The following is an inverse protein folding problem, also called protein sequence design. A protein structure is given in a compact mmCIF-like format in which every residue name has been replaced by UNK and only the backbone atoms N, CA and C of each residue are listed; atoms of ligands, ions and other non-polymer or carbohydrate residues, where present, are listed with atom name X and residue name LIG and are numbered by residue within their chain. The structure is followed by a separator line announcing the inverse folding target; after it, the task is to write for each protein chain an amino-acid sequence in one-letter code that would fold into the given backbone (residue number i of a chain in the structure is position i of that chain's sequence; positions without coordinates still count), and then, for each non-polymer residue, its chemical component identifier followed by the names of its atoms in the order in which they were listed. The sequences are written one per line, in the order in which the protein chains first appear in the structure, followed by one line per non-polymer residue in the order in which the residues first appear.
data_IF_224535124001
#
_entry.id   IF_224535124001
#
_cell.length_a   1.000
_cell.length_b   1.000
_cell.length_c   1.000
_cell.angle_alpha   90.00
_cell.angle_beta   90.00
_cell.angle_gamma   90.00
#
_symmetry.space_group_name_H-M   'P 1'
#
loop_
_entity.id
_entity.type
_entity.pdbx_description
1 polymer ?
#
# COMPACT_ATOMS: atom_id res chain seq x y z
N UNK A 1 2.76 21.45 0.45
CA UNK A 1 4.02 20.59 0.26
C UNK A 1 3.76 20.24 -1.03
N UNK A 2 5.07 19.84 -1.86
CA UNK A 2 5.55 19.02 -3.18
C UNK A 2 5.87 17.97 -2.97
N UNK A 3 4.96 16.70 -3.71
CA UNK A 3 5.69 15.38 -3.91
C UNK A 3 6.99 15.31 -4.56
N UNK A 4 8.16 14.75 -3.96
CA UNK A 4 9.44 14.55 -5.28
C UNK A 4 9.85 13.09 -5.09
N UNK A 5 10.16 12.36 -5.69
CA UNK A 5 11.12 13.47 -6.91
C UNK A 5 9.93 13.23 -8.02
N UNK A 6 10.02 14.24 -9.29
CA UNK A 6 8.50 14.48 -10.56
C UNK A 6 8.89 13.33 -10.87
N UNK A 7 7.99 12.14 -11.17
CA UNK A 7 7.91 10.86 -11.96
C UNK A 7 6.01 11.29 -12.76
N UNK A 8 6.63 9.87 -13.86
CA UNK A 8 5.39 9.96 -14.79
C UNK A 8 5.09 8.81 -14.89
N UNK A 9 3.89 8.43 -14.78
CA UNK A 9 3.01 6.93 -14.77
C UNK A 9 2.00 6.77 -15.57
N UNK A 10 1.78 5.31 -16.09
CA UNK A 10 1.18 4.93 -17.51
C UNK A 10 0.22 3.87 -16.42
N UNK A 11 -1.20 4.07 -16.66
CA UNK A 11 -2.24 3.44 -16.40
C UNK A 11 -2.78 2.30 -17.60
N UNK A 12 -2.68 1.34 -17.32
CA UNK A 12 -2.87 0.34 -18.15
C UNK A 12 -3.95 -1.08 -16.75
N UNK A 13 -4.89 -1.68 -17.85
CA UNK A 13 -5.90 -2.58 -17.39
C UNK A 13 -5.35 -3.80 -17.53
N UNK A 14 -5.34 -5.10 -17.36
CA UNK A 14 -5.25 -6.24 -17.50
C UNK A 14 -6.36 -7.03 -18.13
N UNK A 15 -6.06 -8.18 -18.66
CA UNK A 15 -6.84 -9.10 -19.26
C UNK A 15 -8.03 -9.33 -18.07
N UNK A 16 -9.56 -9.66 -18.34
CA UNK A 16 -10.36 -10.02 -17.63
C UNK A 16 -10.03 -11.45 -16.85
N UNK A 17 -9.82 -11.35 -15.68
CA UNK A 17 -9.42 -13.07 -14.69
C UNK A 17 -9.66 -12.88 -13.49
N UNK A 18 -10.15 -14.25 -13.01
CA UNK A 18 -10.70 -14.63 -11.78
C UNK A 18 -9.74 -14.02 -10.76
N UNK A 19 -10.44 -13.13 -9.62
CA UNK A 19 -9.99 -12.92 -8.71
C UNK A 19 -10.82 -13.14 -7.56
N UNK A 20 -9.74 -14.37 -6.93
CA UNK A 20 -10.27 -14.67 -5.82
C UNK A 20 -10.07 -13.97 -4.40
N UNK A 21 -11.35 -13.52 -4.18
CA UNK A 21 -11.75 -12.94 -3.08
C UNK A 21 -11.51 -13.86 -1.74
N UNK A 22 -11.60 -12.59 -0.65
CA UNK A 22 -11.26 -13.45 0.61
C UNK A 22 -12.23 -13.94 1.35
N UNK A 23 -13.17 -13.49 0.81
CA UNK A 23 -14.48 -13.79 1.48
C UNK A 23 -14.96 -15.11 1.35
N UNK A 24 -14.37 -16.28 0.71
CA UNK A 24 -14.74 -17.61 0.43
C UNK A 24 -14.00 -17.76 1.77
N UNK A 25 -12.87 -18.04 1.75
CA UNK A 25 -12.00 -17.89 3.18
C UNK A 25 -12.64 -17.75 4.26
N UNK A 26 -12.56 -16.06 4.45
CA UNK A 26 -13.12 -15.21 5.42
C UNK A 26 -14.33 -16.06 6.06
N UNK A 27 -15.74 -16.54 5.65
CA UNK A 27 -16.34 -17.40 5.54
C UNK A 27 -16.25 -18.82 5.95
N UNK A 28 -15.19 -19.41 6.32
CA UNK A 28 -14.98 -20.47 5.85
C UNK A 28 -15.68 -21.74 5.44
N UNK A 29 -16.00 -21.23 3.78
CA UNK A 29 -16.28 -22.08 2.71
C UNK A 29 -15.64 -22.51 1.84
N UNK A 30 -14.20 -22.41 1.76
CA UNK A 30 -12.77 -22.75 1.74
C UNK A 30 -12.50 -24.25 1.72
N UNK A 31 -13.34 -25.36 2.02
CA UNK A 31 -13.73 -26.66 2.16
C UNK A 31 -14.84 -26.86 1.23
N UNK A 32 -15.98 -26.09 0.96
CA UNK A 32 -16.53 -26.69 -0.35
C UNK A 32 -16.26 -26.63 -1.45
N UNK A 33 -16.58 -27.61 -2.84
CA UNK A 33 -16.53 -27.55 -4.13
C UNK A 33 -16.63 -26.37 -4.54
N UNK A 34 -15.94 -25.88 -5.27
CA UNK A 34 -16.39 -24.58 -5.85
C UNK A 34 -17.55 -23.76 -6.36
N UNK A 35 -18.15 -25.27 -6.99
CA UNK A 35 -19.65 -25.01 -7.62
C UNK A 35 -20.94 -24.59 -6.58
N UNK A 36 -20.02 -24.81 -5.39
CA UNK A 36 -21.25 -24.43 -4.25
C UNK A 36 -20.32 -23.25 -3.23
N UNK A 37 -19.72 -22.61 -3.73
CA UNK A 37 -19.19 -21.72 -3.32
C UNK A 37 -20.07 -20.15 -4.02
N UNK A 38 -19.73 -18.92 -3.55
CA UNK A 38 -20.32 -18.26 -4.31
C UNK A 38 -19.34 -17.58 -5.53
N UNK A 39 -20.22 -17.28 -6.37
CA UNK A 39 -19.22 -17.37 -7.91
C UNK A 39 -17.95 -16.10 -7.63
N UNK A 40 -16.91 -16.81 -8.58
CA UNK A 40 -15.60 -16.00 -8.75
C UNK A 40 -15.88 -14.34 -8.77
N UNK A 41 -15.30 -13.85 -8.33
CA UNK A 41 -15.40 -12.25 -8.87
C UNK A 41 -14.40 -12.22 -10.49
N UNK A 42 -14.73 -12.02 -11.38
CA UNK A 42 -13.85 -11.25 -12.52
C UNK A 42 -13.72 -10.01 -12.39
N UNK A 43 -12.06 -9.86 -12.40
CA UNK A 43 -11.81 -8.24 -12.76
C UNK A 43 -10.76 -7.80 -13.86
N UNK A 44 -11.15 -6.86 -14.51
CA UNK A 44 -9.73 -6.32 -15.41
C UNK A 44 -8.88 -5.95 -14.51
N UNK A 45 -7.61 -6.09 -13.52
CA UNK A 45 -6.57 -5.24 -12.85
C UNK A 45 -5.80 -4.37 -13.45
N UNK A 46 -6.09 -3.31 -12.73
CA UNK A 46 -5.63 -1.75 -13.18
C UNK A 46 -3.80 -2.02 -12.67
N UNK A 47 -2.95 -1.69 -13.98
CA UNK A 47 -1.54 -1.68 -13.44
C UNK A 47 -0.88 0.07 -14.08
N UNK A 48 -0.02 0.25 -12.40
CA UNK A 48 0.21 1.39 -13.04
C UNK A 48 1.54 1.29 -13.10
N UNK A 49 2.12 2.15 -14.50
CA UNK A 49 3.73 1.31 -14.44
C UNK A 49 4.42 3.06 -14.11
N UNK A 50 5.55 3.29 -13.58
CA UNK A 50 6.38 3.76 -13.30
C UNK A 50 7.22 4.43 -14.97
N UNK A 51 6.78 5.54 -15.64
CA UNK A 51 7.93 5.63 -17.03
C UNK A 51 9.33 5.80 -16.93
N UNK A 52 9.96 5.42 -17.52
CA UNK A 52 11.17 4.88 -17.27
C UNK A 52 12.07 6.78 -17.85
N UNK A 53 12.87 7.09 -16.67
CA UNK A 53 13.30 8.01 -16.66
C UNK A 53 14.68 8.16 -17.23
N UNK A 54 15.47 9.05 -18.41
CA UNK A 54 16.49 8.93 -18.85
C UNK A 54 17.61 9.20 -18.07
N UNK A 55 18.18 8.30 -17.49
CA UNK A 55 19.70 8.51 -15.98
C UNK A 55 20.79 9.22 -16.71
N UNK A 56 20.49 10.60 -16.32
CA UNK A 56 22.14 11.11 -16.64
C UNK A 56 23.41 10.69 -16.04
N UNK A 57 23.50 10.15 -14.79
CA UNK A 57 24.16 9.50 -14.60
C UNK A 57 24.30 8.89 -13.20
N UNK A 58 25.10 7.69 -12.49
CA UNK A 58 25.01 6.71 -11.55
C UNK A 58 24.59 7.51 -10.01
N UNK A 59 24.93 8.47 -10.31
CA UNK A 59 24.89 9.29 -8.69
C UNK A 59 23.55 9.81 -8.77
N UNK A 60 22.62 9.54 -9.44
CA UNK A 60 21.23 9.93 -9.87
C UNK A 60 20.39 8.48 -9.38
N UNK A 61 20.75 7.72 -9.88
CA UNK A 61 19.72 6.40 -9.40
C UNK A 61 20.22 6.08 -8.05
N UNK A 62 21.18 6.72 -7.42
CA UNK A 62 21.86 6.29 -5.66
C UNK A 62 21.80 6.98 -4.97
N UNK A 63 21.66 8.53 -5.50
CA UNK A 63 21.20 9.40 -4.33
C UNK A 63 19.95 9.52 -3.80
N UNK A 64 20.05 10.23 -2.43
CA UNK A 64 19.12 10.70 -1.95
C UNK A 64 17.83 11.38 -2.14
N UNK A 65 18.50 12.62 -3.12
CA UNK A 65 17.33 13.09 -4.07
C UNK A 65 16.22 12.70 -4.13
N UNK A 66 16.50 11.09 -5.09
CA UNK A 66 15.36 10.30 -5.56
C UNK A 66 15.01 9.69 -4.41
N UNK A 67 15.13 9.51 -3.52
CA UNK A 67 14.17 8.91 -2.53
C UNK A 67 12.72 9.57 -2.26
N UNK A 68 11.62 8.99 -2.47
CA UNK A 68 10.38 9.70 -2.34
C UNK A 68 10.13 10.48 -1.08
N UNK A 69 9.63 11.60 -1.17
CA UNK A 69 9.11 12.54 0.10
C UNK A 69 8.08 12.21 0.76
N UNK A 70 7.15 11.32 -0.18
CA UNK A 70 5.94 10.73 0.56
C UNK A 70 5.52 9.15 1.00
N UNK A 71 5.32 9.25 2.12
CA UNK A 71 5.17 7.61 2.11
C UNK A 71 3.31 6.91 2.81
N UNK A 72 3.18 6.10 2.27
CA UNK A 72 1.86 5.58 2.35
C UNK A 72 1.66 4.90 3.50
N UNK A 73 1.03 4.70 4.76
CA UNK A 73 1.23 3.20 5.85
C UNK A 73 -0.51 3.31 5.90
N UNK A 74 -1.08 2.12 6.04
CA UNK A 74 -2.47 1.58 5.88
C UNK A 74 -2.67 0.04 6.04
N UNK A 75 -3.73 -0.60 5.28
CA UNK A 75 -3.85 -2.02 5.57
C UNK A 75 -3.85 -2.97 4.20
N UNK A 76 -4.53 -3.81 4.40
CA UNK A 76 -4.57 -4.43 3.32
C UNK A 76 -5.48 -3.91 2.05
N UNK A 77 -6.14 -2.81 2.04
CA UNK A 77 -6.90 -2.01 1.14
C UNK A 77 -5.85 -1.63 0.33
N UNK A 78 -4.65 -0.76 1.19
CA UNK A 78 -3.60 -0.16 0.36
C UNK A 78 -2.54 -0.98 -0.37
N UNK A 79 -2.90 -2.06 -0.32
CA UNK A 79 -1.64 -3.12 -1.00
C UNK A 79 -2.68 -4.03 -1.85
N UNK A 80 -3.92 -4.23 -2.15
CA UNK A 80 -4.39 -5.46 -2.43
C UNK A 80 -5.48 -4.33 -3.93
N UNK A 81 -5.55 -3.24 -3.97
CA UNK A 81 -6.61 -2.19 -4.64
C UNK A 81 -5.73 -1.31 -5.72
N UNK A 82 -4.10 -1.60 -5.53
CA UNK A 82 -3.45 -0.77 -6.37
C UNK A 82 -3.67 0.75 -6.13
N UNK A 83 -3.91 1.04 -5.15
CA UNK A 83 -4.18 2.33 -4.16
C UNK A 83 -2.56 2.98 -4.14
N UNK A 84 -1.77 2.70 -4.11
CA UNK A 84 -0.33 3.42 -4.29
C UNK A 84 0.15 3.51 -5.51
N UNK A 85 -0.56 2.59 -6.31
CA UNK A 85 -0.14 3.11 -7.85
C UNK A 85 -0.94 4.22 -8.23
N UNK A 86 -2.52 4.33 -8.29
CA UNK A 86 -3.30 5.52 -8.20
C UNK A 86 -3.00 6.79 -7.84
N UNK A 87 -2.27 6.59 -6.51
CA UNK A 87 -1.85 7.60 -5.66
C UNK A 87 -0.65 8.04 -6.35
N UNK A 88 0.67 7.44 -6.59
CA UNK A 88 2.01 8.04 -7.15
C UNK A 88 1.06 8.75 -8.68
N UNK A 89 0.29 8.06 -9.53
CA UNK A 89 0.07 8.65 -10.91
C UNK A 89 -0.78 10.64 -10.50
N UNK A 90 -1.75 10.10 -9.46
CA UNK A 90 -1.85 11.56 -8.97
C UNK A 90 -1.18 12.54 -8.57
N UNK A 91 -0.04 12.16 -7.59
CA UNK A 91 0.90 12.92 -7.32
C UNK A 91 2.29 13.29 -7.79
N UNK A 92 1.68 13.19 -9.22
CA UNK A 92 3.37 12.72 -10.21
C UNK A 92 4.28 12.28 -9.42
N UNK A 93 4.45 11.65 -8.51
CA UNK A 93 5.75 11.23 -7.46
C UNK A 93 5.42 10.18 -6.78
N UNK A 94 6.80 9.82 -6.89
CA UNK A 94 6.87 7.98 -5.84
C UNK A 94 6.60 7.85 -4.87
N UNK A 95 6.03 6.80 -4.32
CA UNK A 95 4.96 7.17 -3.12
C UNK A 95 5.74 5.52 -2.23
N UNK A 96 6.29 5.64 -1.05
CA UNK A 96 7.08 4.82 -0.50
C UNK A 96 5.82 4.32 0.41
N UNK A 97 5.79 2.61 0.02
CA UNK A 97 4.34 2.16 0.75
C UNK A 97 5.06 1.27 1.56
N UNK A 98 4.48 1.49 3.05
CA UNK A 98 4.16 0.85 4.42
C UNK A 98 3.38 0.41 4.91
N UNK A 99 2.27 -0.16 3.90
CA UNK A 99 1.10 -0.29 4.31
C UNK A 99 1.22 -2.47 4.61
N UNK A 100 0.09 -2.80 5.80
CA UNK A 100 0.56 -3.97 6.01
C UNK A 100 -0.86 -4.84 6.17
N UNK A 101 -0.85 -6.18 5.46
CA UNK A 101 -1.74 -6.92 5.92
C UNK A 101 -2.54 -7.49 7.80
N UNK A 102 -3.58 -6.86 7.88
CA UNK A 102 -4.19 -7.19 9.30
C UNK A 102 -3.16 -6.11 10.46
N UNK A 103 -2.86 -5.34 9.65
CA UNK A 103 -2.59 -4.15 10.50
C UNK A 103 -3.10 -3.68 12.04
N UNK A 104 -4.56 -3.73 11.49
CA UNK A 104 -5.66 -3.40 12.39
C UNK A 104 -5.61 -1.90 12.75
N UNK A 105 -5.66 -0.87 13.54
CA UNK A 105 -5.74 0.20 13.45
C UNK A 105 -4.79 0.92 13.49
N UNK A 106 -3.83 0.48 14.07
CA UNK A 106 -2.34 1.46 14.19
C UNK A 106 -1.24 0.19 14.08
N UNK A 107 -1.31 -0.93 14.13
CA UNK A 107 -0.06 -1.83 13.59
C UNK A 107 0.90 -1.20 12.72
N UNK A 108 0.73 -0.65 11.19
CA UNK A 108 1.68 -0.47 10.10
C UNK A 108 1.85 1.06 10.55
N UNK A 109 1.16 1.89 11.53
CA UNK A 109 1.41 3.39 11.94
C UNK A 109 2.69 3.00 12.80
N UNK A 110 2.52 1.89 13.71
CA UNK A 110 3.65 1.72 15.24
C UNK A 110 5.14 0.92 14.02
N UNK A 111 4.53 0.81 13.65
CA UNK A 111 5.62 -0.32 12.59
C UNK A 111 6.83 0.55 11.71
N UNK A 112 5.69 1.59 11.17
CA UNK A 112 6.80 2.81 10.32
C UNK A 112 7.28 3.69 11.20
N UNK A 113 6.98 3.97 11.68
CA UNK A 113 7.22 5.43 13.11
C UNK A 113 8.56 4.47 13.79
N UNK A 114 8.64 3.68 14.30
CA UNK A 114 9.87 3.09 14.75
C UNK A 114 10.88 2.32 13.66
N UNK A 115 10.71 2.18 12.62
CA UNK A 115 11.26 1.92 11.29
C UNK A 115 12.91 2.96 11.15
N UNK A 116 13.61 2.09 10.45
CA UNK A 116 14.69 3.20 10.10
C UNK A 116 14.61 4.17 8.28
N UNK A 117 13.57 3.52 7.86
CA UNK A 117 12.55 4.89 6.69
C UNK A 117 12.28 5.69 7.00
N UNK A 118 11.70 6.16 8.95
CA UNK A 118 11.03 6.89 9.41
C UNK A 118 12.00 7.74 10.55
N UNK A 119 12.48 7.09 10.86
CA UNK A 119 14.22 7.89 11.73
C UNK A 119 15.49 8.18 11.47
N UNK A 120 16.16 7.29 9.43
CA UNK A 120 17.06 8.43 9.56
C UNK A 120 16.43 9.15 8.03
N UNK A 121 15.34 8.80 7.23
CA UNK A 121 14.78 9.48 5.93
C UNK A 121 13.48 10.02 6.13
N UNK A 122 13.16 10.45 7.07
CA UNK A 122 11.27 10.73 7.23
C UNK A 122 10.68 12.05 6.13
N UNK A 123 9.82 11.04 5.81
CA UNK A 123 9.43 11.62 4.54
C UNK A 123 8.61 13.07 4.79
N UNK A 124 8.59 14.01 3.78
CA UNK A 124 7.65 15.42 4.21
C UNK A 124 6.09 15.09 4.56
N UNK A 125 5.53 13.78 3.77
CA UNK A 125 3.96 13.65 4.17
C UNK A 125 4.19 12.36 4.47
N UNK A 126 2.90 11.75 5.45
CA UNK A 126 2.44 10.82 5.20
C UNK A 126 1.51 10.71 5.29
N UNK A 127 0.98 9.43 4.64
CA UNK A 127 -0.88 9.31 4.47
C UNK A 127 -1.17 7.97 4.64
N UNK A 128 -2.22 8.48 5.82
CA UNK A 128 -2.35 6.99 6.43
C UNK A 128 -4.16 6.81 5.70
N UNK A 129 -4.07 5.53 5.40
CA UNK A 129 -5.19 5.55 5.24
C UNK A 129 -5.42 4.15 6.37
N UNK A 130 -6.90 4.70 6.52
CA UNK A 130 -7.77 3.84 7.75
C UNK A 130 -9.43 3.32 7.20
N UNK A 131 -9.78 2.14 7.39
CA UNK A 131 -10.81 2.03 7.53
C UNK A 131 -12.06 2.21 8.69
N UNK A 132 -13.06 3.07 7.87
CA UNK A 132 -13.75 3.49 9.30
C UNK A 132 -14.27 2.49 10.03
N UNK A 133 -13.85 1.19 10.00
CA UNK A 133 -14.67 -0.21 10.78
C UNK A 133 -13.76 -0.13 12.04
N UNK A 134 -12.38 0.42 11.59
CA UNK A 134 -11.19 0.35 12.97
C UNK A 134 -11.18 1.13 14.02
N UNK A 135 -12.02 2.42 13.44
CA UNK A 135 -12.15 3.80 14.49
C UNK A 135 -12.70 3.16 15.53
N UNK A 136 -13.71 1.87 15.13
CA UNK A 136 -14.72 1.59 16.49
C UNK A 136 -13.54 0.38 17.23
N UNK A 137 -13.17 -0.55 16.82
CA UNK A 137 -12.38 -1.03 17.60
C UNK A 137 -11.29 -0.50 18.57
N UNK A 138 -11.61 -0.56 19.84
CA UNK A 138 -10.68 -0.27 21.00
C UNK A 138 -9.47 -0.87 21.20
N UNK A 139 -8.60 0.37 20.85
CA UNK A 139 -7.22 -0.25 20.83
C UNK A 139 -7.19 -1.32 22.21
N UNK A 140 -6.71 -2.50 21.65
CA UNK A 140 -6.23 -3.75 22.86
C UNK A 140 -5.20 -2.96 23.53
N UNK A 141 -5.26 -3.98 25.22
CA UNK A 141 -4.23 -3.23 25.76
C UNK A 141 -3.01 -3.12 25.09
N UNK A 142 -2.32 -1.68 25.41
CA UNK A 142 -0.89 -1.87 25.49
C UNK A 142 -0.22 -2.70 26.16
N UNK A 143 0.66 -3.57 25.20
CA UNK A 143 1.53 -4.05 26.31
C UNK A 143 2.58 -3.34 26.70
N UNK A 144 2.02 -2.92 27.57
CA UNK A 144 3.24 -2.17 28.07
C UNK A 144 4.72 -3.22 28.44
N UNK A 145 5.77 -3.23 27.52
CA UNK A 145 7.09 -4.37 27.66
C UNK A 145 7.84 -3.05 28.67
N UNK A 146 7.63 -3.02 29.75
CA UNK A 146 8.86 -2.60 31.07
C UNK A 146 10.16 -2.53 30.57
N UNK A 147 10.89 -1.71 30.61
CA UNK A 147 12.53 -1.70 30.20
C UNK A 147 13.32 -2.69 31.14
#
# INVERSE_FOLDING_TARGET
IEPTPSRGFDASKQALAPRPGDLVRLAGLDWLEARLQPAAELLEASVIKEQAQAVDSLDDLFGDDNLPNVALIGTSFSRNSNFVGFLQQALVAPVGNFAKDGGEFYGAARAYFSSAAFTQTPPKLVIWEIPERDLQTSPGPAIIVKP
#
